data_IF_288429462294
#
_entry.id   IF_288429462294
#
_cell.length_a   1.000
_cell.length_b   1.000
_cell.length_c   1.000
_cell.angle_alpha   90.00
_cell.angle_beta   90.00
_cell.angle_gamma   90.00
#
_symmetry.space_group_name_H-M   'P 1'
#
loop_
_entity.id
_entity.type
_entity.pdbx_description
1 polymer ?
#
# COMPACT_ATOMS: atom_id res chain seq x y z
N UNK A 1 40.09 1.39 1.05
CA UNK A 1 38.53 0.96 0.41
C UNK A 1 37.64 1.27 1.53
N UNK A 2 37.32 2.07 1.42
CA UNK A 2 35.72 2.57 2.39
C UNK A 2 34.74 1.48 1.60
N UNK A 3 34.36 0.46 1.51
CA UNK A 3 32.74 -0.28 1.56
C UNK A 3 31.95 0.65 2.09
N UNK A 4 31.21 1.63 1.88
CA UNK A 4 30.07 2.14 2.74
C UNK A 4 29.14 0.68 2.12
N UNK A 5 29.04 -0.40 2.92
CA UNK A 5 27.85 -0.99 2.70
C UNK A 5 26.58 -0.72 3.49
N UNK A 6 25.71 0.28 2.92
CA UNK A 6 24.78 0.90 3.41
C UNK A 6 23.97 -0.83 3.81
N UNK A 7 23.53 -1.21 4.43
CA UNK A 7 22.52 -1.91 5.48
C UNK A 7 21.37 -1.61 4.84
N UNK A 8 21.10 -2.24 3.25
CA UNK A 8 20.01 -2.19 2.63
C UNK A 8 19.04 -2.78 3.48
N UNK A 9 18.44 -1.64 4.72
CA UNK A 9 17.80 -1.75 5.80
C UNK A 9 16.60 -2.64 4.79
N UNK A 10 15.63 -3.81 5.35
CA UNK A 10 14.61 -4.80 5.52
C UNK A 10 13.50 -3.88 4.45
N UNK A 11 13.45 -3.67 3.04
CA UNK A 11 12.93 -3.21 2.31
C UNK A 11 11.63 -2.94 2.47
N UNK A 12 10.80 -2.81 3.12
CA UNK A 12 9.36 -3.24 2.43
C UNK A 12 8.53 -3.53 1.38
N UNK A 13 7.54 -4.08 0.73
CA UNK A 13 6.83 -4.17 -0.11
C UNK A 13 5.19 -4.50 0.14
N UNK A 14 4.68 -3.89 -0.32
CA UNK A 14 3.16 -4.03 -0.20
C UNK A 14 2.59 -4.22 -1.38
N UNK A 15 2.05 -5.19 -1.21
CA UNK A 15 1.28 -5.69 -2.45
C UNK A 15 -0.10 -5.51 -2.21
N UNK A 16 -1.02 -5.21 -3.17
CA UNK A 16 -2.13 -4.57 -3.01
C UNK A 16 -3.37 -5.13 -4.07
N UNK A 17 -4.11 -6.21 -2.76
CA UNK A 17 -5.48 -6.06 -3.83
C UNK A 17 -6.82 -5.46 -3.41
N UNK A 18 -7.80 -4.92 -4.05
CA UNK A 18 -8.64 -4.01 -4.17
C UNK A 18 -10.06 -4.78 -4.48
N UNK A 19 -11.03 -5.16 -3.87
CA UNK A 19 -12.44 -5.67 -4.36
C UNK A 19 -13.16 -4.44 -3.97
N UNK A 20 -14.30 -4.33 -5.37
CA UNK A 20 -15.21 -2.89 -5.42
C UNK A 20 -16.27 -3.34 -4.14
N UNK A 21 -16.82 -2.53 -3.42
CA UNK A 21 -18.34 -2.60 -2.50
C UNK A 21 -19.07 -2.38 -3.40
N UNK A 22 -20.80 -2.48 -2.65
CA UNK A 22 -21.86 -2.21 -3.28
C UNK A 22 -21.91 -0.17 -3.41
N UNK A 23 -21.13 0.42 -2.44
CA UNK A 23 -20.87 2.05 -2.85
C UNK A 23 -19.74 2.50 -3.67
N UNK A 24 -20.42 3.28 -4.28
CA UNK A 24 -19.42 3.40 -5.26
C UNK A 24 -18.24 4.11 -5.24
N UNK A 25 -17.58 3.67 -5.91
CA UNK A 25 -15.86 4.34 -5.28
C UNK A 25 -15.45 3.89 -4.33
N UNK A 26 -15.50 3.00 -3.55
CA UNK A 26 -15.67 2.45 -2.01
C UNK A 26 -15.12 0.98 -2.47
N UNK A 27 -13.29 0.68 -1.89
CA UNK A 27 -13.02 -0.84 -2.02
C UNK A 27 -12.63 -1.39 -0.60
N UNK A 28 -12.46 -2.10 -0.46
CA UNK A 28 -12.25 -3.20 0.46
C UNK A 28 -11.29 -3.79 -0.23
N UNK A 29 -9.54 -3.55 0.59
CA UNK A 29 -8.00 -3.59 0.16
C UNK A 29 -7.45 -4.22 0.69
N UNK A 30 -7.45 -5.32 0.45
CA UNK A 30 -5.82 -6.59 1.38
C UNK A 30 -4.60 -5.96 1.03
N UNK A 31 -3.62 -5.57 1.53
CA UNK A 31 -2.24 -5.34 1.48
C UNK A 31 -1.43 -6.33 2.32
N UNK A 32 -0.63 -7.19 1.29
CA UNK A 32 -0.26 -8.30 2.16
C UNK A 32 1.43 -7.67 1.61
N UNK A 33 2.03 -7.44 3.25
CA UNK A 33 3.43 -6.94 3.53
C UNK A 33 4.62 -7.78 3.40
N UNK A 34 5.69 -7.59 2.85
CA UNK A 34 6.84 -8.72 2.96
C UNK A 34 7.95 -7.95 2.78
N UNK A 35 8.99 -8.65 3.38
CA UNK A 35 10.43 -8.08 3.32
C UNK A 35 10.79 -7.91 1.91
N UNK A 36 11.43 -7.62 0.84
CA UNK A 36 11.93 -7.29 -0.17
C UNK A 36 13.17 -8.08 -0.46
N UNK A 37 13.93 -8.51 0.56
CA UNK A 37 14.79 -9.45 0.46
C UNK A 37 15.02 -10.55 0.77
N UNK A 38 13.87 -11.16 1.95
CA UNK A 38 13.49 -12.55 2.29
C UNK A 38 12.18 -12.75 1.94
N UNK A 39 11.54 -12.43 1.62
CA UNK A 39 10.10 -12.51 0.65
C UNK A 39 8.86 -12.96 2.30
N UNK A 40 9.54 -12.78 3.65
CA UNK A 40 8.84 -12.91 4.44
C UNK A 40 7.99 -12.22 4.95
N UNK A 41 6.89 -12.62 5.35
CA UNK A 41 6.00 -11.73 5.90
C UNK A 41 6.29 -10.91 7.21
N UNK A 42 5.73 -9.42 6.83
CA UNK A 42 5.53 -8.53 7.90
C UNK A 42 4.32 -8.28 8.76
N UNK A 43 4.50 -9.14 10.32
CA UNK A 43 3.60 -9.11 10.75
C UNK A 43 3.95 -7.79 12.00
N UNK A 44 2.50 -7.36 12.24
CA UNK A 44 2.58 -6.51 13.49
C UNK A 44 3.08 -5.27 13.46
N UNK A 45 2.52 -4.55 11.84
CA UNK A 45 3.28 -3.19 11.30
C UNK A 45 2.32 -2.82 11.73
N UNK A 46 1.88 -1.06 12.06
CA UNK A 46 1.39 -0.09 12.11
C UNK A 46 1.76 1.04 10.98
N UNK A 47 0.78 1.63 10.26
CA UNK A 47 0.84 2.12 9.01
C UNK A 47 -0.74 2.76 8.78
N UNK A 48 -0.49 4.13 8.39
CA UNK A 48 -2.05 4.33 7.42
C UNK A 48 -1.78 4.83 6.22
N UNK A 49 -2.26 4.22 5.27
CA UNK A 49 -2.82 4.48 3.81
C UNK A 49 -3.55 5.72 3.18
N UNK A 50 -2.52 6.50 2.19
CA UNK A 50 -3.43 7.79 1.86
C UNK A 50 -2.96 7.44 0.54
N UNK A 51 -3.92 8.02 -0.77
CA UNK A 51 -3.63 7.91 -1.95
C UNK A 51 -3.39 9.15 -2.91
N UNK A 52 -2.85 9.29 -3.69
CA UNK A 52 -2.78 10.37 -5.04
C UNK A 52 -2.60 10.13 -6.14
N UNK A 53 -3.60 10.99 -7.14
CA UNK A 53 -3.41 10.05 -8.65
C UNK A 53 -2.45 10.81 -9.18
N UNK A 54 -1.51 10.10 -9.77
CA UNK A 54 -0.51 10.18 -10.19
C UNK A 54 -0.37 11.23 -11.42
N UNK A 55 -1.53 11.24 -12.18
CA UNK A 55 -1.50 12.22 -13.49
C UNK A 55 -1.86 14.07 -13.27
N UNK A 56 -2.62 14.01 -11.70
CA UNK A 56 -2.96 15.11 -11.31
C UNK A 56 -2.44 15.08 -10.08
N UNK A 57 -1.19 15.34 -9.37
CA UNK A 57 -0.60 15.21 -8.16
C UNK A 57 -1.38 16.58 -7.31
N UNK A 58 -2.07 15.94 -6.10
CA UNK A 58 -2.14 16.68 -5.22
C UNK A 58 -3.80 17.68 -5.41
N UNK A 59 -4.07 17.11 -6.45
CA UNK A 59 -5.73 17.78 -7.07
C UNK A 59 -6.96 16.53 -6.53
N UNK A 60 -6.32 15.40 -6.31
CA UNK A 60 -7.04 13.47 -6.23
C UNK A 60 -6.42 13.20 -4.96
N UNK A 61 -6.85 13.48 -3.60
CA UNK A 61 -5.84 12.42 -2.86
C UNK A 61 -6.99 12.67 -1.95
N UNK A 62 -6.63 11.13 -1.13
CA UNK A 62 -7.28 10.60 -0.10
C UNK A 62 -5.96 10.55 1.29
N UNK A 63 -7.10 11.20 2.24
CA UNK A 63 -6.60 11.61 3.60
C UNK A 63 -6.02 10.36 4.46
N UNK A 64 -4.67 9.97 4.88
CA UNK A 64 -4.93 8.68 5.49
C UNK A 64 -5.74 8.25 6.64
N UNK A 65 -5.72 6.94 6.13
CA UNK A 65 -6.60 6.48 6.82
C UNK A 65 -5.88 5.05 7.66
N UNK A 66 -6.92 4.85 8.51
CA UNK A 66 -6.22 3.56 9.71
C UNK A 66 -6.28 2.29 9.06
N UNK A 67 -4.91 1.51 9.03
CA UNK A 67 -5.19 0.01 8.72
C UNK A 67 -5.32 -1.22 9.90
N UNK A 68 -6.24 -1.92 9.41
CA UNK A 68 -6.65 -3.25 10.73
C UNK A 68 -5.83 -4.16 10.16
N UNK A 69 -4.91 -4.76 11.00
CA UNK A 69 -4.03 -5.90 10.98
C UNK A 69 -4.95 -6.98 11.50
N UNK A 70 -5.21 -8.17 9.94
CA UNK A 70 -6.09 -8.99 9.60
C UNK A 70 -5.11 -10.36 9.72
N UNK A 71 -4.16 -10.08 10.82
CA UNK A 71 -3.16 -11.29 11.19
C UNK A 71 -2.17 -11.72 9.72
N UNK A 72 -1.07 -12.72 9.95
CA UNK A 72 -0.33 -13.48 9.23
C UNK A 72 0.14 -12.27 8.21
N UNK A 73 0.49 -11.41 8.18
CA UNK A 73 1.06 -10.60 7.38
C UNK A 73 -0.23 -9.55 6.64
N UNK A 74 -1.29 -9.62 6.49
CA UNK A 74 -2.32 -9.19 5.96
C UNK A 74 -2.94 -7.99 6.63
N UNK A 75 -3.31 -7.02 6.13
CA UNK A 75 -3.42 -5.78 6.52
C UNK A 75 -5.28 -5.55 5.82
N UNK A 76 -6.30 -5.14 6.19
CA UNK A 76 -7.33 -4.79 5.67
C UNK A 76 -7.42 -2.95 5.43
N UNK A 77 -7.82 -2.20 4.56
CA UNK A 77 -8.17 -0.99 4.65
C UNK A 77 -9.51 -0.69 3.60
N UNK A 78 -10.26 0.06 3.98
CA UNK A 78 -11.27 0.79 3.32
C UNK A 78 -10.99 2.17 2.89
N UNK A 79 -10.79 1.78 1.33
CA UNK A 79 -10.43 3.15 0.52
C UNK A 79 -12.59 3.94 -0.40
N UNK A 80 -11.92 4.90 -0.34
CA UNK A 80 -12.96 5.35 -0.77
C UNK A 80 -12.04 6.34 -1.93
N UNK A 81 -11.83 6.30 -3.37
CA UNK A 81 -11.49 7.54 -4.29
C UNK A 81 -12.69 7.74 -4.85
N UNK A 82 -11.91 8.76 -5.53
CA UNK A 82 -12.58 9.88 -6.26
C UNK A 82 -12.88 9.47 -7.56
N UNK A 83 -11.90 8.55 -8.28
CA UNK A 83 -12.01 8.38 -9.50
C UNK A 83 -11.85 6.93 -9.72
N UNK A 84 -12.19 6.07 -10.94
CA UNK A 84 -11.21 5.01 -11.43
C UNK A 84 -9.76 5.40 -12.21
N UNK A 85 -8.84 4.34 -12.13
CA UNK A 85 -7.38 4.97 -12.75
C UNK A 85 -6.36 4.37 -12.07
N UNK A 86 -5.26 4.75 -12.32
CA UNK A 86 -3.66 4.79 -11.61
C UNK A 86 -3.72 5.30 -10.19
N UNK A 87 -3.58 4.93 -9.07
CA UNK A 87 -3.05 5.70 -7.90
C UNK A 87 -1.98 5.47 -7.71
N UNK A 88 -1.50 6.39 -6.58
CA UNK A 88 -0.26 6.04 -5.90
C UNK A 88 -0.55 5.59 -4.28
N UNK A 89 -0.95 4.28 -4.13
CA UNK A 89 -0.80 4.25 -2.85
C UNK A 89 0.35 4.37 -1.44
N UNK A 90 0.19 5.55 -0.52
CA UNK A 90 1.26 5.66 0.19
C UNK A 90 0.94 5.43 1.27
N UNK A 91 1.91 4.19 1.73
CA UNK A 91 2.11 3.57 3.49
C UNK A 91 2.98 4.27 3.95
N UNK A 92 2.46 4.73 5.03
CA UNK A 92 3.17 5.82 5.75
C UNK A 92 3.57 5.16 7.58
N UNK A 93 4.84 3.89 7.75
CA UNK A 93 4.77 2.98 8.83
C UNK A 93 5.43 3.87 9.59
N UNK A 94 4.68 3.29 11.05
CA UNK A 94 4.96 3.95 12.28
C UNK A 94 5.98 2.82 12.81
N UNK A 95 5.51 1.44 12.86
CA UNK A 95 6.03 -0.01 13.38
C UNK A 95 6.29 -0.70 12.12
N UNK A 96 7.30 -2.04 12.23
CA UNK A 96 8.41 -1.75 13.65
C UNK A 96 9.39 -0.78 13.16
N UNK A 97 9.54 -0.39 12.19
CA UNK A 97 10.48 0.78 11.80
C UNK A 97 9.82 2.02 10.94
N UNK A 98 10.44 3.06 11.37
CA UNK A 98 9.20 4.18 10.49
C UNK A 98 9.98 3.99 8.89
N UNK A 99 9.19 3.86 7.81
CA UNK A 99 9.39 3.27 6.46
C UNK A 99 8.40 4.27 5.64
N UNK A 100 8.38 4.60 4.41
CA UNK A 100 7.41 5.15 3.41
C UNK A 100 7.30 4.00 2.12
N UNK A 101 6.66 3.43 1.80
CA UNK A 101 5.91 2.48 0.34
C UNK A 101 4.87 3.26 -0.16
N UNK A 102 5.18 3.55 -1.41
CA UNK A 102 4.54 3.66 -2.09
C UNK A 102 4.05 2.73 -3.13
N UNK A 103 2.76 2.49 -3.65
CA UNK A 103 2.61 1.01 -4.42
C UNK A 103 1.51 1.71 -5.75
N UNK A 104 1.79 1.22 -6.47
CA UNK A 104 0.74 1.55 -7.99
C UNK A 104 -0.13 0.52 -7.86
N UNK A 105 -1.81 1.17 -7.83
CA UNK A 105 -2.28 0.51 -8.19
C UNK A 105 -3.30 0.98 -9.66
N UNK A 106 -4.20 0.13 -9.97
CA UNK A 106 -5.20 0.21 -11.03
C UNK A 106 -6.13 0.17 -10.65
N UNK A 107 -7.07 0.60 -10.70
CA UNK A 107 -9.01 0.77 -9.81
C UNK A 107 -9.37 0.92 -11.30
N UNK A 108 -10.71 -0.23 -11.28
CA UNK A 108 -11.70 -0.20 -12.18
C UNK A 108 -12.97 -0.60 -11.41
N UNK A 109 -14.48 -0.30 -11.71
CA UNK A 109 -15.62 -0.84 -11.66
C UNK A 109 -15.53 -1.88 -10.29
N UNK A 110 -14.83 -3.00 -10.83
CA UNK A 110 -15.05 -4.37 -10.18
C UNK A 110 -13.56 -4.18 -9.45
N UNK A 111 -13.20 -3.35 -8.83
CA UNK A 111 -12.02 -3.35 -8.38
C UNK A 111 -10.59 -3.08 -8.79
N UNK A 112 -9.21 -3.92 -8.08
CA UNK A 112 -8.08 -3.37 -8.93
C UNK A 112 -6.92 -3.91 -7.85
N UNK A 113 -6.02 -3.92 -8.42
CA UNK A 113 -4.84 -4.05 -7.54
C UNK A 113 -3.65 -3.66 -8.20
N UNK A 114 -1.99 -3.68 -7.35
CA UNK A 114 -0.48 -3.38 -7.46
C UNK A 114 -0.33 -4.87 -8.47
N UNK A 115 0.27 -4.37 -9.99
CA UNK A 115 1.01 -5.53 -10.47
C UNK A 115 1.85 -5.92 -10.00
N UNK A 116 2.19 -7.67 -10.00
CA UNK A 116 3.35 -7.66 -9.17
C UNK A 116 4.59 -7.19 -10.21
N UNK A 117 5.38 -7.34 -9.62
CA UNK A 117 6.74 -6.76 -10.59
C UNK A 117 7.21 -8.20 -10.88
N UNK A 118 7.58 -8.23 -12.21
CA UNK A 118 8.27 -9.45 -12.29
C UNK A 118 9.64 -9.65 -11.47
#
# INVERSE_FOLDING_TARGET
MISTSSPAADKKSGQVECAATDVRLAYDCIITLTNKKTGQTIKDAEFTVSADMPSMPGAHTVKPVAVMNHGMGMYHVQLVLEMYGEWALIMDFTLPKRDRVVTKVTITKTGGGSTPKP
#
